data_IF_830057766098
#
_entry.id   IF_830057766098
#
_cell.length_a   1.000
_cell.length_b   1.000
_cell.length_c   1.000
_cell.angle_alpha   90.00
_cell.angle_beta   90.00
_cell.angle_gamma   90.00
#
_symmetry.space_group_name_H-M   'P 1'
#
loop_
_entity.id
_entity.type
_entity.pdbx_description
1 polymer ?
#
# COMPACT_ATOMS: atom_id res chain seq x y z
N UNK A 1 -5.18 38.30 -7.61
CA UNK A 1 -5.82 37.67 -6.45
C UNK A 1 -5.38 35.85 -7.29
N UNK A 2 -4.48 35.04 -7.41
CA UNK A 2 -4.46 34.05 -8.21
C UNK A 2 -4.46 33.33 -7.21
N UNK A 3 -5.70 31.89 -7.24
CA UNK A 3 -5.36 31.00 -5.94
C UNK A 3 -3.91 29.79 -6.68
N UNK A 4 -2.77 29.79 -6.67
CA UNK A 4 -1.94 29.16 -6.94
C UNK A 4 -1.35 28.23 -6.40
N UNK A 5 -2.08 26.64 -6.06
CA UNK A 5 -1.71 25.38 -5.55
C UNK A 5 -2.53 24.60 -6.15
N UNK A 6 -2.63 24.58 -7.17
CA UNK A 6 -2.46 23.26 -7.17
C UNK A 6 -0.86 23.07 -7.76
N UNK A 7 -0.47 22.28 -7.38
CA UNK A 7 1.20 21.53 -7.73
C UNK A 7 0.92 21.67 -9.42
N UNK A 8 1.66 22.07 -10.11
CA UNK A 8 1.96 22.37 -11.89
C UNK A 8 2.67 20.89 -12.08
N UNK A 9 2.17 19.67 -11.82
CA UNK A 9 3.25 18.26 -11.65
C UNK A 9 3.82 18.44 -13.44
N UNK A 10 4.90 18.94 -13.21
CA UNK A 10 6.06 18.82 -14.54
C UNK A 10 5.63 17.57 -14.95
N UNK A 11 5.59 17.32 -16.61
CA UNK A 11 5.17 16.52 -17.46
C UNK A 11 4.93 15.14 -16.72
N UNK A 12 3.57 14.64 -16.85
CA UNK A 12 3.96 13.24 -16.81
C UNK A 12 4.58 12.16 -17.81
N UNK A 13 5.49 11.66 -16.99
CA UNK A 13 6.39 10.31 -17.48
C UNK A 13 4.93 9.44 -18.00
N UNK A 14 3.95 9.21 -17.48
CA UNK A 14 2.86 8.02 -18.36
C UNK A 14 1.87 8.55 -17.59
N UNK A 15 1.11 8.30 -18.95
CA UNK A 15 -0.77 8.44 -18.62
C UNK A 15 -1.52 7.80 -19.40
N UNK A 16 -2.21 6.64 -18.35
CA UNK A 16 -2.95 5.89 -18.42
C UNK A 16 -4.75 6.42 -18.61
N UNK A 17 -5.18 5.67 -19.50
CA UNK A 17 -6.76 6.33 -19.77
C UNK A 17 -7.58 5.12 -19.78
N UNK A 18 -9.27 5.30 -19.16
CA UNK A 18 -10.11 4.26 -19.55
C UNK A 18 -10.84 5.24 -20.59
N UNK A 19 -11.17 3.96 -21.34
CA UNK A 19 -11.98 4.52 -22.17
C UNK A 19 -13.47 4.68 -22.16
N UNK A 20 -14.05 5.56 -22.63
CA UNK A 20 -15.34 5.98 -22.40
C UNK A 20 -16.39 7.11 -22.77
N UNK A 21 -17.28 7.56 -22.76
CA UNK A 21 -18.09 8.31 -23.37
C UNK A 21 -17.76 9.51 -22.20
N UNK A 22 -17.57 9.81 -21.09
CA UNK A 22 -15.95 10.70 -20.38
C UNK A 22 -14.89 9.72 -19.80
N UNK A 23 -13.78 10.44 -20.70
CA UNK A 23 -12.57 9.41 -20.77
C UNK A 23 -11.86 9.59 -19.18
N UNK A 24 -11.76 9.32 -18.31
CA UNK A 24 -10.80 9.20 -17.32
C UNK A 24 -9.21 8.81 -17.12
N UNK A 25 -8.70 9.43 -16.87
CA UNK A 25 -7.21 9.46 -16.93
C UNK A 25 -6.53 9.61 -15.48
N UNK A 26 -4.98 8.60 -15.58
CA UNK A 26 -4.45 8.62 -14.23
C UNK A 26 -2.76 9.24 -15.21
N UNK A 27 -2.45 9.88 -14.87
CA UNK A 27 -0.90 10.67 -14.84
C UNK A 27 -0.12 10.35 -14.11
N UNK A 28 0.73 9.32 -13.97
CA UNK A 28 2.03 9.33 -13.29
C UNK A 28 3.25 10.69 -13.20
N UNK A 29 3.23 10.99 -12.36
CA UNK A 29 4.44 11.80 -11.73
C UNK A 29 5.51 11.73 -11.18
N UNK A 30 6.61 11.75 -11.33
CA UNK A 30 7.93 11.55 -10.42
C UNK A 30 7.32 11.68 -8.69
N UNK A 31 6.77 12.38 -8.38
CA UNK A 31 6.27 12.58 -6.70
C UNK A 31 4.66 12.50 -6.29
N UNK A 32 4.09 11.80 -7.51
CA UNK A 32 2.70 11.80 -7.52
C UNK A 32 2.11 11.29 -8.74
N UNK A 33 0.28 11.01 -8.52
CA UNK A 33 -0.50 10.76 -9.64
C UNK A 33 -1.58 11.98 -9.45
N UNK A 34 -1.79 12.33 -10.88
CA UNK A 34 -3.13 12.88 -10.99
C UNK A 34 -4.30 12.38 -11.53
N UNK A 35 -5.45 12.30 -10.91
CA UNK A 35 -6.32 11.43 -11.26
C UNK A 35 -6.95 12.71 -11.88
N UNK A 36 -8.37 12.19 -13.12
CA UNK A 36 -9.06 12.99 -13.67
C UNK A 36 -10.45 12.10 -13.96
N UNK A 37 -11.09 12.16 -13.37
CA UNK A 37 -12.58 11.52 -12.87
C UNK A 37 -13.58 12.17 -13.15
N UNK A 38 -14.68 11.74 -14.11
CA UNK A 38 -15.69 12.76 -14.24
C UNK A 38 -15.89 14.21 -14.43
N UNK A 39 -14.59 14.52 -15.24
CA UNK A 39 -14.39 16.11 -15.24
C UNK A 39 -13.77 16.47 -14.13
N UNK A 40 -13.31 16.00 -12.60
CA UNK A 40 -12.76 16.77 -11.75
C UNK A 40 -10.74 16.18 -11.65
N UNK A 41 -10.21 17.04 -11.42
CA UNK A 41 -8.65 16.39 -11.89
C UNK A 41 -8.28 16.78 -9.93
N UNK A 42 -7.49 15.72 -9.59
CA UNK A 42 -6.93 15.59 -8.01
C UNK A 42 -5.75 15.00 -8.22
N UNK A 43 -5.21 15.91 -7.83
CA UNK A 43 -3.31 15.32 -7.61
C UNK A 43 -3.13 14.94 -6.22
N UNK A 44 -2.83 13.50 -6.32
CA UNK A 44 -2.39 13.12 -4.53
C UNK A 44 -0.75 12.53 -5.04
N UNK A 45 0.10 12.98 -4.28
CA UNK A 45 1.59 12.85 -3.19
C UNK A 45 1.54 11.48 -3.35
N UNK A 46 2.55 10.67 -4.12
CA UNK A 46 2.89 9.55 -3.75
C UNK A 46 3.20 8.90 -1.98
N UNK A 47 3.92 10.35 -1.69
CA UNK A 47 4.14 10.53 -0.07
C UNK A 47 3.08 10.62 1.17
N UNK A 48 1.98 10.48 0.35
CA UNK A 48 0.90 10.95 1.33
C UNK A 48 -0.63 9.48 1.45
N UNK A 49 -0.37 8.81 0.08
CA UNK A 49 -1.07 7.42 0.57
C UNK A 49 -0.97 6.94 1.68
N UNK A 50 -2.01 6.75 2.27
CA UNK A 50 -1.98 5.08 3.06
C UNK A 50 -2.19 3.95 3.10
N UNK A 51 -3.41 3.87 2.26
CA UNK A 51 -3.76 2.89 2.09
C UNK A 51 -4.14 2.78 0.19
N UNK A 52 -3.16 1.68 -0.06
CA UNK A 52 -3.51 1.31 -1.22
C UNK A 52 -4.17 -0.09 -1.73
N UNK A 53 -4.98 -0.68 -2.52
CA UNK A 53 -5.57 -1.69 -2.44
C UNK A 53 -5.45 -2.25 -3.70
N UNK A 54 -5.16 -3.35 -4.11
CA UNK A 54 -5.54 -4.23 -5.42
C UNK A 54 -6.47 -5.56 -5.21
N UNK A 55 -7.55 -5.00 -5.62
CA UNK A 55 -8.31 -5.77 -5.76
C UNK A 55 -8.91 -6.11 -6.82
N UNK A 56 -10.28 -7.55 -7.33
CA UNK A 56 -10.62 -8.10 -8.36
C UNK A 56 -11.87 -7.26 -8.65
N UNK A 57 -12.06 -6.71 -10.00
CA UNK A 57 -13.59 -5.62 -10.10
C UNK A 57 -14.85 -6.81 -9.97
N UNK A 58 -14.30 -8.34 -10.72
CA UNK A 58 -15.44 -8.92 -10.73
C UNK A 58 -15.74 -10.10 -9.02
N UNK A 59 -16.86 -9.87 -9.01
CA UNK A 59 -17.22 -10.25 -7.76
C UNK A 59 -17.55 -11.48 -7.08
N UNK A 60 -17.15 -12.82 -8.52
CA UNK A 60 -17.23 -14.07 -9.02
C UNK A 60 -15.68 -14.38 -8.71
N UNK A 61 -14.51 -13.67 -8.50
CA UNK A 61 -13.41 -13.66 -9.18
C UNK A 61 -12.40 -13.70 -7.18
N UNK A 62 -13.08 -13.85 -6.13
CA UNK A 62 -12.12 -13.48 -4.72
C UNK A 62 -10.55 -14.74 -5.11
N UNK A 63 -10.44 -15.07 -6.01
CA UNK A 63 -8.88 -15.58 -6.00
C UNK A 63 -8.18 -15.38 -7.32
N UNK A 64 -8.95 -14.33 -7.84
CA UNK A 64 -7.88 -13.60 -9.50
C UNK A 64 -7.06 -12.76 -9.25
N UNK A 65 -6.35 -12.30 -10.38
CA UNK A 65 -5.43 -11.35 -10.49
C UNK A 65 -6.02 -10.10 -10.24
N UNK A 66 -5.12 -9.45 -9.19
CA UNK A 66 -6.40 -7.75 -9.15
C UNK A 66 -5.88 -6.73 -10.44
N UNK A 67 -7.22 -7.00 -11.26
CA UNK A 67 -7.36 -5.97 -12.13
C UNK A 67 -8.17 -4.16 -12.10
N UNK A 68 -7.51 -3.87 -10.55
CA UNK A 68 -8.18 -2.55 -10.24
C UNK A 68 -7.41 -2.31 -9.21
N UNK A 69 -7.29 -0.85 -8.80
CA UNK A 69 -6.62 -0.37 -7.80
C UNK A 69 -7.54 0.89 -7.63
N UNK A 70 -7.16 0.67 -6.12
CA UNK A 70 -7.55 2.01 -5.44
C UNK A 70 -6.96 2.66 -4.00
N UNK A 71 -6.71 4.07 -4.00
CA UNK A 71 -6.02 4.52 -3.39
C UNK A 71 -6.60 5.61 -2.60
N UNK A 72 -6.11 6.17 -1.52
CA UNK A 72 -6.81 7.18 -0.31
C UNK A 72 -5.54 7.77 0.49
N UNK A 73 -5.23 8.92 0.58
CA UNK A 73 -4.23 9.81 2.11
C UNK A 73 -4.81 9.92 3.29
N UNK A 74 -6.16 8.91 3.81
CA UNK A 74 -6.43 8.91 4.87
C UNK A 74 -7.51 7.81 5.10
N UNK A 75 -7.78 7.29 6.33
CA UNK A 75 -8.32 5.91 6.35
C UNK A 75 -9.98 6.56 6.28
N UNK A 76 -10.38 7.40 6.80
CA UNK A 76 -11.74 8.19 6.45
C UNK A 76 -12.26 8.81 5.25
N UNK A 77 -11.00 9.03 4.35
CA UNK A 77 -11.13 9.59 3.29
C UNK A 77 -11.82 8.40 1.88
N UNK A 78 -12.63 8.89 1.06
CA UNK A 78 -13.16 8.19 -0.34
C UNK A 78 -12.03 7.80 -0.96
N UNK A 79 -12.28 6.56 -1.62
CA UNK A 79 -11.49 5.69 -2.30
C UNK A 79 -11.00 6.56 -3.79
N UNK A 80 -9.83 6.86 -3.89
CA UNK A 80 -9.61 7.23 -5.63
C UNK A 80 -9.43 5.59 -6.42
N UNK A 81 -10.23 5.57 -7.34
CA UNK A 81 -10.39 4.10 -8.02
C UNK A 81 -9.61 4.29 -9.19
N UNK A 82 -8.68 3.68 -9.54
CA UNK A 82 -8.71 3.23 -10.71
C UNK A 82 -8.88 2.10 -11.57
N UNK A 83 -9.98 1.66 -11.89
CA UNK A 83 -10.65 0.10 -12.46
C UNK A 83 -10.96 0.47 -13.78
N UNK A 84 -10.85 -0.70 -14.70
CA UNK A 84 -10.90 -0.73 -16.23
C UNK A 84 -9.73 0.22 -17.01
N UNK A 85 -8.81 0.47 -16.70
CA UNK A 85 -7.39 1.50 -17.00
C UNK A 85 -6.76 0.64 -17.97
N UNK A 86 -6.90 1.15 -19.24
CA UNK A 86 -5.67 0.80 -20.86
C UNK A 86 -4.53 0.76 -20.02
N UNK A 87 -4.37 -1.49 -20.02
CA UNK A 87 -2.72 -1.46 -20.04
C UNK A 87 -2.96 -1.53 -18.27
N UNK A 88 -3.96 -1.97 -17.82
CA UNK A 88 -3.65 -2.01 -16.33
C UNK A 88 -2.38 -2.44 -15.40
N UNK A 89 -1.80 -3.61 -16.25
CA UNK A 89 -0.19 -4.48 -15.08
C UNK A 89 0.51 -3.43 -15.89
N UNK A 90 0.69 -2.57 -16.74
CA UNK A 90 1.88 -1.58 -16.48
C UNK A 90 1.70 -0.21 -15.68
N UNK A 91 0.20 0.29 -16.13
CA UNK A 91 -0.53 1.19 -14.59
C UNK A 91 0.22 0.64 -13.09
N UNK A 92 -0.50 -0.71 -12.87
CA UNK A 92 0.29 -1.05 -11.56
C UNK A 92 1.26 -0.98 -11.11
N UNK A 93 2.61 -1.72 -12.19
CA UNK A 93 3.71 -1.63 -11.47
C UNK A 93 5.04 -0.23 -11.77
N UNK A 94 4.19 0.15 -12.48
CA UNK A 94 4.63 2.07 -12.53
C UNK A 94 3.99 2.74 -11.19
N UNK A 95 2.79 2.64 -10.89
CA UNK A 95 2.07 3.09 -9.34
C UNK A 95 2.74 2.77 -8.35
N UNK A 96 2.90 0.68 -8.63
CA UNK A 96 3.55 0.71 -6.83
C UNK A 96 5.12 1.14 -6.79
N UNK A 97 5.60 0.83 -8.01
CA UNK A 97 7.39 1.41 -8.09
C UNK A 97 7.37 2.62 -7.17
N UNK A 98 6.88 3.73 -7.87
CA UNK A 98 6.83 5.04 -7.35
C UNK A 98 6.21 5.14 -6.00
N UNK A 99 4.94 4.27 -5.90
CA UNK A 99 4.51 4.47 -4.23
C UNK A 99 5.62 4.58 -3.60
N UNK A 100 5.63 2.87 -4.00
CA UNK A 100 7.28 2.61 -3.02
C UNK A 100 8.54 3.21 -2.50
N UNK A 101 8.85 4.27 -3.90
CA UNK A 101 10.47 4.41 -3.94
C UNK A 101 9.94 6.09 -3.02
N UNK A 102 8.85 6.60 -3.19
CA UNK A 102 8.16 7.86 -2.32
C UNK A 102 7.79 7.94 -0.97
N UNK A 103 7.15 6.94 -0.54
CA UNK A 103 6.27 6.59 0.56
C UNK A 103 7.29 6.03 1.38
N UNK A 104 7.88 4.55 1.15
CA UNK A 104 8.95 4.16 2.09
C UNK A 104 9.97 4.51 2.84
N UNK A 105 10.66 5.77 2.29
CA UNK A 105 11.50 6.48 3.32
C UNK A 105 10.56 7.54 4.37
N UNK A 106 9.48 8.12 3.80
CA UNK A 106 8.53 8.95 4.98
C UNK A 106 8.33 8.15 5.88
N UNK A 107 7.94 6.61 5.94
CA UNK A 107 7.70 5.63 6.88
C UNK A 107 8.74 5.43 7.99
N UNK A 108 10.10 5.10 7.20
CA UNK A 108 11.14 4.98 7.81
C UNK A 108 11.52 5.75 8.58
N UNK A 109 11.79 6.80 8.41
CA UNK A 109 11.99 8.20 9.06
C UNK A 109 10.99 8.45 10.33
N UNK A 110 9.51 8.57 9.93
CA UNK A 110 8.44 8.35 10.94
C UNK A 110 8.96 7.06 11.85
N UNK A 111 9.54 6.23 11.93
CA UNK A 111 9.58 5.16 12.74
C UNK A 111 11.10 5.42 13.48
N UNK A 112 11.18 6.23 12.90
CA UNK A 112 13.34 6.19 13.49
C UNK A 112 12.82 7.66 14.80
N UNK A 113 11.94 8.06 14.36
CA UNK A 113 11.65 9.26 15.11
C UNK A 113 10.92 8.76 16.57
N UNK A 114 10.69 8.01 16.59
CA UNK A 114 9.80 6.99 17.35
C UNK A 114 8.50 6.85 17.15
N UNK A 115 7.98 7.09 16.10
CA UNK A 115 6.72 7.31 15.95
C UNK A 115 6.00 5.59 15.69
N UNK A 116 4.88 5.28 15.50
CA UNK A 116 4.14 4.28 15.33
C UNK A 116 3.37 4.35 13.80
N UNK A 117 4.01 3.31 12.83
CA UNK A 117 3.16 3.22 11.55
C UNK A 117 2.50 2.56 11.64
N UNK A 118 0.88 2.56 10.77
CA UNK A 118 -0.18 1.71 11.22
C UNK A 118 -0.27 1.33 9.51
N UNK A 119 -0.46 -0.06 9.18
CA UNK A 119 -1.34 -0.60 7.94
C UNK A 119 -2.41 -1.39 8.69
N UNK A 120 -3.31 -1.48 7.30
CA UNK A 120 -4.54 -1.98 7.82
C UNK A 120 -5.22 -3.71 6.71
N UNK A 121 -5.23 -4.39 7.43
CA UNK A 121 -5.22 -5.88 6.65
C UNK A 121 -6.90 -5.99 6.87
N UNK A 122 -7.02 -6.09 5.66
CA UNK A 122 -8.12 -6.66 5.29
C UNK A 122 -9.15 -8.34 5.69
N UNK A 123 -9.82 -8.30 7.22
CA UNK A 123 -10.80 -9.27 7.61
C UNK A 123 -11.90 -9.79 7.53
N UNK A 124 -13.20 -8.38 5.94
CA UNK A 124 -13.65 -8.85 6.04
C UNK A 124 -14.84 -7.85 4.88
N UNK A 125 -15.92 -8.01 4.70
CA UNK A 125 -16.29 -7.01 3.45
C UNK A 125 -15.96 -7.20 2.10
N UNK A 126 -16.55 -6.08 1.07
CA UNK A 126 -15.79 -5.97 -0.36
C UNK A 126 -15.86 -4.76 -0.66
N UNK A 127 -14.62 -4.62 -1.82
CA UNK A 127 -14.37 -2.58 -1.74
C UNK A 127 -15.60 -2.08 -2.54
N UNK A 128 -16.05 -0.85 -2.13
CA UNK A 128 -15.53 -0.47 -1.47
C UNK A 128 -15.39 -0.56 0.34
N UNK A 129 -16.47 -1.15 0.56
CA UNK A 129 -17.10 -1.50 2.07
C UNK A 129 -16.08 -2.56 2.84
N UNK A 130 -14.82 -1.93 2.88
CA UNK A 130 -14.03 -3.21 3.57
C UNK A 130 -13.89 -3.10 4.82
N UNK A 131 -13.84 -4.37 5.79
CA UNK A 131 -13.66 -4.34 6.91
C UNK A 131 -12.16 -5.11 7.66
N UNK A 132 -11.37 -3.63 7.88
CA UNK A 132 -10.19 -3.72 8.86
C UNK A 132 -10.06 -4.18 9.96
N UNK A 133 -8.74 -4.25 10.01
CA UNK A 133 -8.07 -4.32 11.56
C UNK A 133 -6.43 -3.96 11.34
N UNK A 134 -6.16 -3.38 12.07
CA UNK A 134 -4.77 -2.66 12.53
C UNK A 134 -3.84 -3.25 12.42
N UNK A 135 -2.43 -3.12 12.02
CA UNK A 135 -1.06 -3.90 12.10
C UNK A 135 -0.53 -2.59 12.23
N UNK A 136 0.91 -2.77 13.66
CA UNK A 136 1.58 -1.16 13.15
C UNK A 136 3.10 -2.06 13.76
N UNK A 137 3.86 -0.90 13.23
CA UNK A 137 5.28 -0.93 13.55
C UNK A 137 5.95 0.34 14.42
N UNK A 138 6.59 0.31 15.35
CA UNK A 138 7.67 0.80 15.75
C UNK A 138 8.68 0.63 16.16
N UNK A 139 9.68 1.19 16.45
CA UNK A 139 10.95 0.61 16.96
C UNK A 139 10.94 -0.19 18.33
N UNK A 140 9.58 -0.62 18.64
CA UNK A 140 9.78 -1.40 19.61
C UNK A 140 8.81 -2.99 19.49
N UNK A 141 9.32 -2.81 18.32
CA UNK A 141 8.41 -4.40 17.57
C UNK A 141 7.30 -4.36 16.63
N UNK A 142 6.61 -5.34 16.25
CA UNK A 142 5.42 -5.00 15.85
C UNK A 142 4.12 -5.14 16.61
N UNK A 143 3.34 -4.84 16.26
CA UNK A 143 1.99 -4.40 17.13
C UNK A 143 0.23 -4.69 16.27
N UNK A 144 0.76 -6.05 17.19
CA UNK A 144 -0.75 -7.34 16.39
C UNK A 144 -1.93 -7.00 17.34
N UNK A 145 -2.82 -7.01 17.31
CA UNK A 145 -4.10 -7.28 17.83
C UNK A 145 -3.80 -6.74 19.43
N UNK A 146 -3.01 -5.65 19.99
CA UNK A 146 -3.12 -4.86 21.02
C UNK A 146 -1.54 -5.77 21.53
N UNK A 147 -1.11 -6.43 20.95
CA UNK A 147 0.07 -7.17 21.50
C UNK A 147 1.52 -6.43 20.81
N UNK A 148 2.40 -6.36 21.62
CA UNK A 148 3.68 -6.23 21.00
C UNK A 148 4.55 -7.08 21.16
N UNK A 149 5.08 -7.33 19.68
CA UNK A 149 6.05 -8.40 19.42
C UNK A 149 7.50 -7.99 19.25
N UNK A 150 8.61 -7.87 20.40
CA UNK A 150 10.10 -7.16 19.94
C UNK A 150 10.10 -8.18 18.85
N UNK A 151 11.59 -7.13 18.03
CA UNK A 151 11.74 -8.02 16.27
C UNK A 151 12.31 -9.29 17.11
N UNK A 152 13.33 -9.10 17.91
CA UNK A 152 14.02 -10.48 18.50
C UNK A 152 13.61 -11.70 19.41
N UNK A 153 12.18 -11.32 19.38
CA UNK A 153 11.23 -12.51 19.82
C UNK A 153 10.72 -13.50 18.36
N UNK A 154 11.00 -12.73 17.42
CA UNK A 154 9.95 -13.16 15.82
C UNK A 154 11.34 -13.67 15.25
N UNK A 155 11.21 -14.72 14.49
CA UNK A 155 11.87 -15.65 13.45
C UNK A 155 12.31 -14.45 12.25
N UNK A 156 13.47 -14.50 11.53
CA UNK A 156 14.01 -13.82 10.58
C UNK A 156 12.69 -14.67 9.62
N UNK A 157 13.07 -13.66 8.54
CA UNK A 157 11.86 -14.24 7.38
C UNK A 157 12.48 -14.17 6.11
N UNK A 158 12.13 -14.92 4.90
CA UNK A 158 12.13 -15.09 3.84
C UNK A 158 11.23 -14.38 2.78
N UNK A 159 11.85 -13.44 1.85
CA UNK A 159 11.22 -12.91 1.24
C UNK A 159 10.80 -13.59 0.23
N UNK A 160 11.03 -15.00 -0.36
CA UNK A 160 10.77 -15.94 -1.36
C UNK A 160 9.33 -16.50 -0.98
N UNK A 161 9.44 -16.48 0.50
CA UNK A 161 8.07 -17.55 0.98
C UNK A 161 7.14 -16.47 1.36
N UNK A 162 6.87 -15.03 1.04
CA UNK A 162 5.99 -14.14 0.84
C UNK A 162 5.41 -13.66 0.12
N UNK A 163 5.44 -14.11 -1.37
CA UNK A 163 4.60 -14.08 -2.42
C UNK A 163 3.67 -14.51 -2.45
N UNK A 164 3.00 -15.34 -1.52
CA UNK A 164 1.26 -14.94 -1.74
C UNK A 164 1.03 -14.68 0.15
N UNK A 165 1.75 -15.24 0.82
CA UNK A 165 0.97 -15.26 2.45
C UNK A 165 2.13 -14.31 3.29
N UNK A 166 2.00 -13.45 3.90
CA UNK A 166 2.70 -13.26 4.92
C UNK A 166 2.70 -14.11 6.17
N UNK A 167 3.28 -14.89 7.04
CA UNK A 167 3.58 -15.08 7.68
C UNK A 167 4.60 -15.11 9.02
N UNK A 168 4.26 -14.32 10.09
CA UNK A 168 5.47 -14.43 11.24
C UNK A 168 5.16 -15.65 12.26
N UNK A 169 6.10 -15.76 12.36
CA UNK A 169 6.38 -16.59 13.81
C UNK A 169 7.33 -16.25 14.97
N UNK A 170 6.62 -16.59 16.33
CA UNK A 170 7.68 -16.39 17.31
C UNK A 170 9.06 -17.41 17.22
N UNK A 171 10.49 -17.14 18.41
CA UNK A 171 11.25 -18.33 18.40
C UNK A 171 10.82 -19.68 18.66
N UNK A 172 9.60 -20.03 19.09
CA UNK A 172 8.71 -21.20 19.38
C UNK A 172 8.70 -21.87 17.41
N UNK A 173 8.12 -21.29 16.61
CA UNK A 173 8.00 -21.22 15.55
C UNK A 173 6.41 -21.43 15.54
N UNK A 174 5.52 -20.26 16.28
CA UNK A 174 4.21 -20.63 16.99
C UNK A 174 3.71 -19.21 15.45
N UNK A 175 2.86 -19.36 14.61
CA UNK A 175 2.21 -18.70 14.68
C UNK A 175 1.56 -17.33 14.98
N UNK A 176 2.27 -16.19 14.67
CA UNK A 176 2.03 -15.07 15.20
C UNK A 176 0.81 -13.79 14.82
N UNK A 177 0.86 -14.02 13.45
CA UNK A 177 0.16 -13.52 12.49
C UNK A 177 0.55 -13.85 11.18
N UNK A 178 -0.53 -14.34 10.23
CA UNK A 178 -0.63 -14.67 8.79
C UNK A 178 -1.98 -14.07 8.35
N UNK A 179 -1.35 -13.46 7.16
CA UNK A 179 -2.56 -12.87 6.48
C UNK A 179 -1.37 -12.97 4.88
N UNK A 180 -2.96 -13.16 3.84
CA UNK A 180 -2.29 -13.40 2.13
C UNK A 180 -1.95 -11.73 1.94
N UNK A 181 -0.93 -11.19 1.62
CA UNK A 181 -0.62 -10.53 0.63
C UNK A 181 -1.34 -9.34 0.38
N UNK A 182 -2.47 -9.96 -0.48
CA UNK A 182 -3.36 -9.27 -1.35
C UNK A 182 -4.62 -8.83 -0.33
N UNK A 183 -4.63 -9.03 0.83
CA UNK A 183 -5.34 -9.10 2.58
C UNK A 183 -4.24 -7.18 2.78
N UNK A 184 -3.54 -7.15 2.69
CA UNK A 184 -2.57 -6.15 3.80
C UNK A 184 -2.83 -4.84 2.37
N UNK A 185 -3.34 -4.07 2.78
CA UNK A 185 -3.44 -2.78 2.08
C UNK A 185 -1.94 -1.84 2.36
N UNK A 186 -1.68 -1.58 1.09
CA UNK A 186 0.28 -1.25 1.26
C UNK A 186 0.62 -2.38 1.35
N UNK A 187 0.68 -3.41 1.48
CA UNK A 187 1.45 -4.55 1.80
C UNK A 187 2.99 -4.72 0.76
N UNK A 188 3.01 -3.81 -0.12
CA UNK A 188 4.72 -4.12 -0.42
C UNK A 188 5.30 -2.90 0.50
N UNK A 189 5.13 -1.78 0.83
CA UNK A 189 5.86 -0.87 2.13
C UNK A 189 5.68 -1.40 3.60
N UNK A 190 4.75 -2.70 3.83
CA UNK A 190 4.38 -3.28 4.94
C UNK A 190 5.96 -4.19 4.87
N UNK A 191 5.41 -5.34 4.07
CA UNK A 191 6.80 -6.25 3.39
C UNK A 191 8.42 -5.81 3.42
N UNK A 192 8.09 -4.41 2.91
CA UNK A 192 9.41 -3.86 2.67
C UNK A 192 10.34 -3.68 4.26
N UNK A 193 9.06 -2.74 4.97
CA UNK A 193 9.55 -2.70 6.59
C UNK A 193 9.52 -3.51 7.68
N UNK A 194 9.02 -4.71 7.15
CA UNK A 194 8.79 -5.48 7.94
C UNK A 194 10.09 -6.24 8.12
N UNK A 195 10.49 -6.52 6.94
CA UNK A 195 11.73 -7.39 5.94
C UNK A 195 13.12 -6.80 6.63
N UNK A 196 13.17 -5.25 6.35
CA UNK A 196 14.04 -4.54 6.72
C UNK A 196 14.52 -4.56 8.02
N UNK A 197 13.38 -4.95 9.14
CA UNK A 197 13.71 -5.07 10.43
C UNK A 197 13.96 -6.54 10.90
N UNK A 198 13.50 -7.31 10.44
CA UNK A 198 13.69 -8.59 10.75
C UNK A 198 14.74 -9.18 9.75
N UNK A 199 15.16 -9.12 8.48
CA UNK A 199 16.25 -9.59 8.07
C UNK A 199 17.80 -8.80 8.57
N UNK A 200 17.84 -7.56 8.89
CA UNK A 200 19.01 -7.12 9.86
C UNK A 200 18.93 -8.24 11.26
N UNK A 201 18.13 -8.53 12.18
CA UNK A 201 18.12 -9.62 13.26
C UNK A 201 19.18 -10.81 12.90
N UNK A 202 18.38 -11.14 11.63
CA UNK A 202 19.25 -12.38 10.91
C UNK A 202 21.02 -12.19 11.11
N UNK A 203 21.35 -11.13 10.66
CA UNK A 203 22.76 -10.32 10.17
C UNK A 203 23.49 -10.73 11.18
N UNK A 204 22.83 -10.04 12.43
CA UNK A 204 23.59 -9.64 14.08
C UNK A 204 23.72 -10.87 15.01
N UNK A 205 23.13 -11.91 14.49
CA UNK A 205 22.61 -13.51 15.22
C UNK A 205 24.02 -14.35 15.21
#
# INVERSE_FOLDING_TARGET
MTDSQTPQATDAFAVFTRTGSAPDSFELHENGVVSQQGGTRIYTAFADIQDLCLYPSTQDNTAGPADSLAYRSRTDSAWTVASGVNEFSKFMDAFRSRYVAQRLPVLEALTEQGARVTFHYIVGGQFPDLETRELSLSSKGLHIDGATWPYESLRPIDLDDWTDTVSLQDENGKTVFSCQVARILSSDLFVNLVYDQLGQTAEYA
#
